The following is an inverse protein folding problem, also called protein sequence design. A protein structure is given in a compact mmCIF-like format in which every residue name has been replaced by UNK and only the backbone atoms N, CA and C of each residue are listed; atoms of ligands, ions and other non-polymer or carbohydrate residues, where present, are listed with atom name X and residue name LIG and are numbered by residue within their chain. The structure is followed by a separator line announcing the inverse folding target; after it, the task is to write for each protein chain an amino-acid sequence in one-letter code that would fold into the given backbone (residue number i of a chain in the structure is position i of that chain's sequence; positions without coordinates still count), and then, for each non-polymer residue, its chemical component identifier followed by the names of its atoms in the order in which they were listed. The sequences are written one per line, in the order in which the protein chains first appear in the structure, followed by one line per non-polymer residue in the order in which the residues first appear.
data_IF_087314036269
#
_entry.id   IF_087314036269
#
_cell.length_a   1.000
_cell.length_b   1.000
_cell.length_c   1.000
_cell.angle_alpha   90.00
_cell.angle_beta   90.00
_cell.angle_gamma   90.00
#
_symmetry.space_group_name_H-M   'P 1'
#
loop_
_entity.id
_entity.type
_entity.pdbx_description
1 polymer ?
#
# COMPACT_ATOMS: atom_id res chain seq x y z
N UNK A 1 26.81 -29.53 -7.74
CA UNK A 1 26.27 -29.99 -6.49
C UNK A 1 27.26 -28.82 -5.47
N UNK A 2 26.28 -27.63 -5.25
CA UNK A 2 27.01 -26.69 -4.69
C UNK A 2 25.91 -26.06 -4.05
N UNK A 3 26.58 -24.87 -2.40
CA UNK A 3 25.63 -24.97 -1.91
C UNK A 3 24.59 -23.90 -1.70
N UNK A 4 23.20 -23.62 -2.82
CA UNK A 4 22.40 -22.97 -2.61
C UNK A 4 21.06 -23.67 -2.19
N UNK A 5 21.16 -24.86 -1.96
CA UNK A 5 19.89 -25.63 -1.82
C UNK A 5 19.46 -25.23 -0.37
N UNK A 6 20.07 -25.22 0.67
CA UNK A 6 19.71 -25.10 1.72
C UNK A 6 18.59 -23.53 2.58
N UNK A 7 19.10 -22.30 1.64
CA UNK A 7 18.38 -21.61 2.45
C UNK A 7 17.01 -21.24 1.79
N UNK A 8 16.93 -22.11 0.74
CA UNK A 8 14.97 -22.69 0.12
C UNK A 8 14.11 -22.83 0.71
N UNK A 9 14.58 -23.53 1.89
CA UNK A 9 13.41 -24.56 2.22
C UNK A 9 12.73 -24.19 3.56
N UNK A 10 13.52 -23.25 4.66
CA UNK A 10 12.65 -23.25 5.68
C UNK A 10 11.71 -21.64 5.24
N UNK A 11 12.15 -20.57 4.16
CA UNK A 11 11.14 -19.99 3.90
C UNK A 11 9.49 -20.78 3.12
N UNK A 12 9.94 -21.59 2.45
CA UNK A 12 9.02 -22.63 2.02
C UNK A 12 7.90 -23.35 3.01
N UNK A 13 8.84 -24.09 4.13
CA UNK A 13 8.48 -24.60 4.83
C UNK A 13 7.50 -23.76 5.88
N UNK A 14 7.76 -22.47 6.01
CA UNK A 14 7.16 -21.09 6.68
C UNK A 14 6.18 -20.70 5.82
N UNK A 15 5.90 -21.06 4.67
CA UNK A 15 4.89 -20.56 3.81
C UNK A 15 3.61 -21.87 4.02
N UNK A 16 3.91 -22.91 3.94
CA UNK A 16 3.33 -24.23 4.21
C UNK A 16 2.68 -24.32 5.41
N UNK A 17 3.58 -23.51 6.26
CA UNK A 17 2.61 -24.22 7.94
C UNK A 17 1.41 -22.12 7.76
N UNK A 18 1.58 -21.60 7.28
CA UNK A 18 0.84 -20.28 7.32
C UNK A 18 -0.45 -20.50 6.38
N UNK A 19 -0.28 -21.09 5.41
CA UNK A 19 -1.41 -21.62 4.25
C UNK A 19 -2.10 -22.19 4.77
N UNK A 20 -1.58 -23.40 5.37
CA UNK A 20 -2.44 -24.72 6.25
C UNK A 20 -3.41 -23.86 7.67
N UNK A 21 -3.25 -22.51 7.75
CA UNK A 21 -4.28 -22.13 8.81
C UNK A 21 -5.64 -21.40 8.64
N UNK A 22 -5.89 -21.31 7.37
CA UNK A 22 -7.02 -20.29 6.94
C UNK A 22 -7.95 -21.28 6.37
N UNK A 23 -7.79 -22.81 5.80
CA UNK A 23 -8.53 -23.43 5.28
C UNK A 23 -9.20 -24.55 6.12
N UNK A 24 -10.15 -23.65 7.24
CA UNK A 24 -11.21 -24.57 8.23
C UNK A 24 -12.08 -23.72 7.99
N UNK A 25 -12.98 -24.25 7.99
CA UNK A 25 -14.71 -23.25 8.18
C UNK A 25 -15.30 -22.35 6.78
N UNK A 26 -15.34 -22.98 5.92
CA UNK A 26 -16.76 -22.77 5.43
C UNK A 26 -17.67 -23.56 5.53
N UNK A 27 -18.52 -24.44 6.16
CA UNK A 27 -19.68 -25.20 6.16
C UNK A 27 -20.59 -24.16 6.66
N UNK A 28 -21.38 -24.56 5.26
CA UNK A 28 -23.22 -23.99 6.17
C UNK A 28 -23.87 -24.94 7.14
N UNK A 29 -24.83 -24.42 7.78
CA UNK A 29 -25.99 -24.59 8.00
C UNK A 29 -26.64 -23.97 8.54
N UNK A 30 -28.16 -23.73 8.08
CA UNK A 30 -29.34 -23.00 9.03
C UNK A 30 -29.67 -23.08 10.04
N UNK A 31 -30.93 -22.69 10.13
CA UNK A 31 -31.44 -23.09 11.60
C UNK A 31 -31.44 -22.38 12.82
N UNK A 32 -32.56 -21.40 13.21
CA UNK A 32 -33.47 -20.98 14.20
C UNK A 32 -32.46 -20.98 15.62
N UNK A 33 -32.79 -18.98 15.72
CA UNK A 33 -32.58 -18.28 17.02
C UNK A 33 -33.46 -19.09 18.14
N UNK A 34 -33.70 -19.15 19.18
CA UNK A 34 -34.67 -18.19 20.12
C UNK A 34 -33.77 -16.98 20.94
N UNK A 35 -34.78 -16.24 21.18
CA UNK A 35 -34.31 -14.82 22.13
C UNK A 35 -33.75 -15.19 23.20
N UNK A 36 -32.90 -13.91 23.45
CA UNK A 36 -32.21 -13.60 24.83
C UNK A 36 -33.57 -12.57 25.56
N UNK A 37 -33.86 -13.12 26.89
CA UNK A 37 -34.41 -11.80 27.31
C UNK A 37 -34.03 -11.53 29.14
N UNK A 38 -33.54 -10.68 28.92
CA UNK A 38 -32.47 -10.17 30.51
C UNK A 38 -33.42 -10.06 31.83
N UNK A 39 -33.43 -10.32 33.29
CA UNK A 39 -33.95 -10.36 34.07
C UNK A 39 -34.24 -8.98 34.78
N UNK A 40 -35.32 -8.90 34.90
CA UNK A 40 -36.16 -8.18 35.53
C UNK A 40 -36.37 -8.23 37.28
N UNK A 41 -36.12 -8.23 37.99
CA UNK A 41 -36.70 -8.55 39.59
C UNK A 41 -37.64 -7.48 40.01
N UNK A 42 -38.65 -8.20 40.63
CA UNK A 42 -39.50 -7.18 41.63
C UNK A 42 -40.77 -8.36 42.24
N UNK A 43 -40.10 -8.44 43.77
CA UNK A 43 -40.94 -8.63 44.84
C UNK A 43 -42.59 -8.30 44.86
N UNK A 44 -43.85 -9.38 44.85
CA UNK A 44 -44.85 -9.24 46.10
C UNK A 44 -45.53 -10.18 45.97
N UNK A 45 -46.02 -10.81 47.01
CA UNK A 45 -47.18 -10.67 48.16
C UNK A 45 -48.28 -11.82 47.49
N UNK A 46 -48.52 -12.78 47.80
CA UNK A 46 -49.76 -13.62 48.78
C UNK A 46 -51.06 -13.42 47.67
N UNK A 47 -51.41 -15.01 47.35
CA UNK A 47 -52.84 -15.50 48.42
C UNK A 47 -53.42 -16.91 47.45
N UNK A 48 -53.13 -17.92 48.10
CA UNK A 48 -53.85 -19.46 47.47
C UNK A 48 -55.40 -18.70 47.62
N UNK A 49 -56.29 -19.76 46.82
CA UNK A 49 -57.19 -20.96 47.60
C UNK A 49 -57.15 -22.02 47.19
N UNK A 50 -56.79 -22.98 47.86
CA UNK A 50 -57.59 -24.42 47.71
C UNK A 50 -58.54 -24.85 47.25
N UNK A 51 -58.40 -25.85 46.57
CA UNK A 51 -59.40 -27.07 45.84
C UNK A 51 -58.85 -28.48 46.30
N UNK A 52 -59.24 -28.94 46.71
CA UNK A 52 -59.32 -30.54 47.59
C UNK A 52 -59.59 -31.26 46.27
N UNK A 53 -59.20 -32.31 45.42
CA UNK A 53 -59.60 -33.59 45.44
C UNK A 53 -58.96 -34.86 45.30
N UNK A 54 -59.61 -35.61 45.52
CA UNK A 54 -59.19 -36.81 46.71
C UNK A 54 -58.30 -37.75 45.88
N UNK A 55 -57.43 -38.56 46.54
CA UNK A 55 -56.89 -40.05 46.35
C UNK A 55 -56.69 -40.76 45.81
N UNK A 56 -55.77 -41.84 44.95
CA UNK A 56 -55.41 -42.70 44.79
C UNK A 56 -54.21 -42.95 44.77
N UNK A 57 -53.20 -43.88 45.30
CA UNK A 57 -52.06 -44.09 44.82
C UNK A 57 -51.87 -45.37 43.88
N UNK A 58 -51.34 -45.38 42.76
CA UNK A 58 -50.88 -46.19 41.69
C UNK A 58 -49.27 -46.03 42.18
N UNK A 59 -48.72 -47.74 42.23
CA UNK A 59 -47.26 -47.72 42.45
C UNK A 59 -46.77 -47.18 41.22
N UNK A 60 -44.95 -46.80 41.56
CA UNK A 60 -44.18 -46.54 40.65
C UNK A 60 -43.78 -47.74 40.13
N UNK A 61 -44.17 -46.60 38.42
CA UNK A 61 -43.43 -47.93 37.80
C UNK A 61 -42.23 -47.28 37.34
N UNK A 62 -41.13 -48.15 37.33
CA UNK A 62 -39.96 -48.37 36.51
C UNK A 62 -40.22 -47.48 35.16
N UNK A 63 -39.78 -46.71 34.87
CA UNK A 63 -40.05 -46.44 33.46
C UNK A 63 -38.58 -46.21 33.41
N UNK A 64 -37.50 -47.30 33.12
CA UNK A 64 -36.34 -47.13 32.36
C UNK A 64 -36.01 -45.91 31.65
N UNK A 65 -35.27 -44.91 32.25
CA UNK A 65 -34.51 -44.45 31.50
C UNK A 65 -33.64 -44.35 30.21
N UNK A 66 -34.03 -44.78 28.57
CA UNK A 66 -33.27 -45.37 27.63
C UNK A 66 -31.88 -44.20 27.76
N UNK A 67 -30.96 -44.70 28.29
CA UNK A 67 -30.12 -44.34 28.23
C UNK A 67 -29.30 -44.58 27.15
N UNK A 68 -30.16 -43.15 26.09
CA UNK A 68 -28.66 -43.05 25.00
C UNK A 68 -27.86 -42.38 25.18
N UNK A 69 -26.69 -43.29 24.28
CA UNK A 69 -25.75 -43.24 23.92
C UNK A 69 -24.49 -41.87 25.17
N UNK A 70 -24.38 -42.25 26.67
CA UNK A 70 -24.21 -41.11 27.41
C UNK A 70 -22.82 -40.96 26.91
N UNK A 71 -21.94 -41.58 26.45
CA UNK A 71 -20.78 -41.68 25.77
C UNK A 71 -20.21 -40.32 24.83
N UNK A 72 -21.28 -40.31 23.95
CA UNK A 72 -21.20 -39.17 23.02
C UNK A 72 -21.72 -37.73 23.94
N UNK A 73 -22.87 -37.66 25.18
CA UNK A 73 -22.76 -36.65 25.57
C UNK A 73 -21.57 -36.15 26.23
N UNK A 74 -20.97 -37.24 27.51
CA UNK A 74 -20.17 -37.21 27.97
C UNK A 74 -18.69 -36.87 27.33
N UNK A 75 -18.25 -37.02 26.39
CA UNK A 75 -16.99 -36.88 25.26
C UNK A 75 -17.05 -35.38 24.72
N UNK A 76 -18.40 -34.64 24.56
CA UNK A 76 -18.97 -33.56 23.93
C UNK A 76 -18.80 -32.73 25.49
N UNK A 77 -19.29 -32.96 26.20
CA UNK A 77 -19.78 -32.20 27.60
C UNK A 77 -17.73 -31.49 28.17
N UNK A 78 -16.92 -32.72 28.19
CA UNK A 78 -15.33 -33.12 28.35
C UNK A 78 -14.92 -31.65 26.95
N UNK A 79 -14.76 -32.05 25.80
CA UNK A 79 -14.76 -31.28 24.94
C UNK A 79 -14.83 -29.51 25.35
N UNK A 80 -16.27 -29.67 25.26
CA UNK A 80 -16.81 -28.36 25.84
C UNK A 80 -16.11 -27.52 26.79
N UNK A 81 -15.89 -28.32 27.68
CA UNK A 81 -15.08 -27.87 29.34
C UNK A 81 -13.37 -27.69 28.94
N UNK A 82 -13.05 -28.78 28.07
CA UNK A 82 -11.51 -28.23 27.23
C UNK A 82 -11.31 -26.92 26.37
N UNK A 83 -12.35 -26.51 25.86
CA UNK A 83 -12.79 -25.41 24.95
C UNK A 83 -12.69 -24.12 25.71
N UNK A 84 -13.75 -24.28 26.95
CA UNK A 84 -13.78 -23.15 28.08
C UNK A 84 -12.38 -22.85 28.74
N UNK A 85 -11.95 -24.10 28.90
CA UNK A 85 -10.77 -23.57 29.61
C UNK A 85 -9.30 -23.31 28.32
N UNK A 86 -9.16 -23.82 27.71
CA UNK A 86 -8.78 -22.75 26.43
C UNK A 86 -8.82 -21.61 26.08
N UNK A 87 -9.90 -21.39 25.93
CA UNK A 87 -10.61 -19.88 25.83
C UNK A 87 -10.28 -18.82 27.04
N UNK A 88 -10.35 -19.33 28.38
CA UNK A 88 -9.90 -18.46 29.45
C UNK A 88 -8.41 -18.36 29.58
N UNK A 89 -7.69 -18.86 29.11
CA UNK A 89 -6.26 -19.25 28.91
C UNK A 89 -6.15 -17.84 27.75
N UNK A 90 -7.03 -17.69 26.86
CA UNK A 90 -6.70 -17.14 25.54
C UNK A 90 -6.88 -15.19 25.58
N UNK A 91 -8.37 -15.21 26.48
CA UNK A 91 -9.47 -14.09 26.91
C UNK A 91 -7.65 -12.85 27.05
N UNK A 92 -7.07 -13.34 28.05
CA UNK A 92 -5.58 -11.74 28.96
C UNK A 92 -4.85 -11.79 27.80
N UNK A 93 -4.48 -12.82 26.64
CA UNK A 93 -3.75 -12.38 25.64
C UNK A 93 -4.30 -11.68 24.54
N UNK A 94 -5.82 -12.02 23.82
CA UNK A 94 -6.75 -10.98 23.10
C UNK A 94 -6.79 -9.85 23.63
N UNK A 95 -6.64 -9.82 24.87
CA UNK A 95 -6.90 -8.48 25.29
C UNK A 95 -5.70 -7.69 25.20
N UNK A 96 -4.65 -8.59 25.25
CA UNK A 96 -3.10 -7.67 25.66
C UNK A 96 -2.90 -6.96 23.94
N UNK A 97 -3.32 -7.72 22.84
CA UNK A 97 -3.19 -7.51 21.46
C UNK A 97 -3.73 -6.73 20.91
N UNK A 98 -4.97 -6.43 21.68
CA UNK A 98 -5.70 -4.85 21.31
C UNK A 98 -5.43 -3.81 21.91
N UNK A 99 -4.91 -3.89 23.13
CA UNK A 99 -4.20 -2.81 23.72
C UNK A 99 -2.89 -2.41 22.61
N UNK A 100 -2.36 -3.29 22.72
CA UNK A 100 -0.85 -3.15 21.03
C UNK A 100 -1.47 -2.58 20.49
N UNK A 101 -2.61 -3.29 19.51
CA UNK A 101 -3.21 -2.42 18.16
C UNK A 101 -3.47 -0.80 18.50
N UNK A 102 -4.49 -0.92 19.83
CA UNK A 102 -4.45 0.92 20.26
C UNK A 102 -3.03 2.18 20.38
N UNK A 103 -1.89 0.87 21.14
CA UNK A 103 -0.53 2.10 20.72
C UNK A 103 -0.38 2.13 19.90
N UNK A 104 -0.33 1.18 18.91
CA UNK A 104 -0.01 1.38 17.63
C UNK A 104 -0.47 2.65 16.66
N UNK A 105 -2.02 2.49 16.89
CA UNK A 105 -2.57 3.34 16.09
C UNK A 105 -2.45 5.06 16.53
N UNK A 106 -2.32 4.94 18.00
CA UNK A 106 -1.71 6.36 19.09
C UNK A 106 -0.74 6.79 18.09
N UNK A 107 0.67 5.72 18.04
CA UNK A 107 1.52 6.09 18.04
C UNK A 107 2.05 6.30 15.99
N UNK A 108 1.22 6.08 15.24
CA UNK A 108 0.48 6.25 13.60
C UNK A 108 0.38 7.75 13.99
N UNK A 109 -0.62 8.00 14.60
CA UNK A 109 -1.13 9.69 14.29
C UNK A 109 -0.55 10.42 14.85
N UNK A 110 0.38 10.11 16.01
CA UNK A 110 1.26 11.13 16.67
C UNK A 110 2.51 11.60 15.90
N UNK A 111 3.26 10.31 15.00
CA UNK A 111 5.01 10.49 14.57
C UNK A 111 3.89 10.83 12.86
N UNK A 112 2.98 10.99 12.59
CA UNK A 112 2.22 11.36 11.53
C UNK A 112 2.42 13.06 11.80
N UNK A 113 1.95 13.57 12.83
CA UNK A 113 1.88 14.92 13.18
C UNK A 113 3.03 15.75 13.42
N UNK A 114 3.91 14.74 13.78
CA UNK A 114 5.37 15.68 14.10
C UNK A 114 6.07 15.37 12.65
N UNK A 115 6.15 14.46 11.55
CA UNK A 115 6.24 14.37 10.47
C UNK A 115 5.46 15.44 9.42
N UNK A 116 4.91 15.37 9.29
CA UNK A 116 3.97 16.86 8.78
C UNK A 116 4.65 18.67 8.98
N UNK A 117 4.68 18.45 10.47
CA UNK A 117 4.90 19.75 10.86
C UNK A 117 6.63 19.54 10.70
N UNK A 118 7.82 18.85 10.54
CA UNK A 118 9.26 18.60 10.42
C UNK A 118 9.13 18.97 8.55
N UNK A 119 8.24 18.85 8.08
CA UNK A 119 8.29 18.47 6.26
C UNK A 119 7.64 19.86 5.83
N UNK A 120 6.77 20.81 6.70
CA UNK A 120 6.26 22.11 6.53
C UNK A 120 7.52 22.91 6.69
N UNK A 121 8.43 22.57 7.74
CA UNK A 121 9.76 23.60 8.00
C UNK A 121 10.70 23.09 6.91
N UNK A 122 10.88 22.39 6.83
CA UNK A 122 12.16 21.86 6.14
C UNK A 122 11.61 22.37 3.95
N UNK A 123 10.78 22.20 3.74
CA UNK A 123 10.01 23.23 2.89
C UNK A 123 10.15 24.37 2.88
N UNK A 124 9.70 25.32 4.05
CA UNK A 124 10.19 26.64 3.90
C UNK A 124 11.53 27.24 4.49
N UNK A 125 12.81 26.39 4.45
CA UNK A 125 13.78 26.27 4.70
C UNK A 125 14.42 26.58 3.56
N UNK A 126 13.96 25.19 2.64
CA UNK A 126 14.11 25.58 1.08
C UNK A 126 14.18 26.14 0.22
N UNK A 127 12.77 26.96 0.36
CA UNK A 127 12.69 28.33 -0.24
C UNK A 127 13.15 29.57 -0.29
N UNK A 128 13.63 29.49 1.47
CA UNK A 128 14.34 30.52 1.80
C UNK A 128 15.59 30.85 1.54
N UNK A 129 16.47 29.26 1.36
CA UNK A 129 18.00 29.47 0.97
C UNK A 129 17.71 29.64 -0.67
N UNK A 130 16.86 29.42 -1.44
CA UNK A 130 16.82 29.28 -2.76
C UNK A 130 16.15 30.74 -2.56
N UNK A 131 15.42 32.08 -1.78
CA UNK A 131 15.44 33.16 -2.39
C UNK A 131 16.94 34.65 -2.10
N UNK A 132 17.42 33.46 -0.71
CA UNK A 132 19.21 34.08 -0.24
C UNK A 132 19.97 33.83 -1.61
N UNK A 133 20.18 32.81 -2.16
CA UNK A 133 20.78 32.06 -3.23
C UNK A 133 20.66 33.40 -4.65
N UNK A 134 19.62 33.71 -4.14
CA UNK A 134 19.33 34.47 -5.76
C UNK A 134 19.45 36.18 -5.39
N UNK A 135 19.28 36.47 -4.05
CA UNK A 135 19.60 37.78 -3.40
C UNK A 135 21.10 37.75 -3.15
N UNK A 136 22.01 37.18 -2.96
CA UNK A 136 23.40 36.76 -2.78
C UNK A 136 23.63 37.11 -4.71
N UNK A 137 23.42 36.27 -5.24
CA UNK A 137 24.21 36.04 -6.60
C UNK A 137 23.91 37.49 -7.66
N UNK A 138 22.92 38.08 -7.29
CA UNK A 138 22.51 39.71 -7.71
C UNK A 138 23.62 40.52 -7.21
N UNK A 139 23.49 40.54 -5.93
CA UNK A 139 24.45 41.30 -5.22
C UNK A 139 26.15 41.16 -5.55
N UNK A 140 26.32 39.64 -6.12
CA UNK A 140 28.17 39.51 -6.47
C UNK A 140 28.00 39.97 -8.29
N UNK A 141 26.68 39.92 -8.75
CA UNK A 141 26.24 40.73 -10.17
C UNK A 141 26.84 42.47 -9.89
N UNK A 142 26.48 42.95 -8.97
CA UNK A 142 26.01 44.39 -9.00
C UNK A 142 27.49 44.59 -8.46
N UNK A 143 28.18 43.73 -8.01
CA UNK A 143 29.19 44.50 -7.17
C UNK A 143 30.69 44.46 -8.50
N UNK A 144 30.35 43.28 -9.35
CA UNK A 144 31.23 43.23 -10.14
C UNK A 144 31.36 44.28 -11.13
N UNK A 145 30.36 44.25 -11.73
CA UNK A 145 29.62 46.04 -12.41
C UNK A 145 29.85 47.24 -11.92
N UNK A 146 29.83 47.35 -10.61
CA UNK A 146 30.81 48.44 -9.90
C UNK A 146 32.04 48.53 -10.10
N UNK A 147 32.53 47.58 -9.73
CA UNK A 147 33.87 47.86 -9.73
C UNK A 147 34.45 47.81 -10.99
N UNK A 148 33.68 47.26 -12.64
CA UNK A 148 34.74 47.16 -13.77
C UNK A 148 34.26 49.08 -13.92
N UNK A 149 33.76 49.82 -13.29
CA UNK A 149 32.78 51.59 -13.96
C UNK A 149 33.86 52.20 -12.80
N UNK A 150 35.01 52.21 -11.88
CA UNK A 150 35.92 52.61 -11.25
C UNK A 150 37.46 52.31 -11.24
N UNK A 151 37.68 53.09 -12.60
CA UNK A 151 39.46 53.49 -13.01
C UNK A 151 40.16 52.30 -13.87
N UNK A 152 40.64 52.39 -14.83
CA UNK A 152 41.56 51.63 -15.15
C UNK A 152 43.18 52.46 -15.30
N UNK A 153 43.53 50.97 -14.21
CA UNK A 153 45.42 51.59 -13.69
C UNK A 153 45.98 50.17 -14.01
N UNK A 154 46.98 50.47 -15.07
CA UNK A 154 47.72 49.31 -15.08
C UNK A 154 48.56 49.03 -13.76
N UNK A 155 48.84 47.55 -13.37
CA UNK A 155 50.10 47.04 -13.22
C UNK A 155 50.11 45.61 -13.73
N UNK A 156 51.66 45.13 -13.94
CA UNK A 156 51.90 43.86 -14.31
C UNK A 156 52.14 42.85 -13.45
N UNK A 157 51.79 41.31 -13.21
CA UNK A 157 52.63 39.90 -12.17
C UNK A 157 52.03 40.18 -11.23
N UNK A 158 51.65 38.90 -11.06
CA UNK A 158 51.93 37.67 -10.46
C UNK A 158 51.42 36.48 -10.43
N UNK A 159 52.01 35.47 -11.41
CA UNK A 159 51.21 34.15 -11.43
C UNK A 159 51.29 32.99 -9.92
N UNK A 160 50.17 33.36 -9.23
CA UNK A 160 49.85 32.35 -8.40
C UNK A 160 49.05 31.27 -8.37
N UNK A 161 49.03 30.57 -9.70
CA UNK A 161 48.38 29.23 -9.84
C UNK A 161 48.95 27.93 -8.98
N UNK A 162 49.00 28.24 -7.65
CA UNK A 162 49.10 26.45 -7.56
C UNK A 162 48.15 26.78 -6.00
N UNK A 163 47.11 26.16 -5.44
CA UNK A 163 46.49 25.38 -4.30
C UNK A 163 45.42 25.63 -3.99
N UNK A 164 44.48 25.46 -5.35
CA UNK A 164 43.22 25.90 -4.66
C UNK A 164 42.79 24.43 -5.15
N UNK A 165 43.17 23.67 -6.16
CA UNK A 165 42.64 22.12 -7.07
C UNK A 165 42.92 21.28 -6.23
N UNK A 166 44.18 21.53 -5.12
CA UNK A 166 43.90 20.54 -4.41
C UNK A 166 43.39 20.52 -3.07
N UNK A 167 42.09 21.10 -2.44
CA UNK A 167 42.07 20.76 -1.79
C UNK A 167 40.02 20.38 -1.90
N UNK A 168 39.72 20.69 -3.39
CA UNK A 168 38.73 19.98 -3.84
C UNK A 168 38.81 18.89 -3.74
N UNK A 169 40.09 17.65 -4.04
CA UNK A 169 40.13 16.21 -4.15
C UNK A 169 39.92 15.57 -2.71
N UNK A 170 39.77 16.06 -1.59
CA UNK A 170 39.92 15.58 -0.35
C UNK A 170 38.31 15.94 0.45
N UNK A 171 37.28 16.19 -0.84
CA UNK A 171 36.37 16.21 -0.21
C UNK A 171 34.92 15.21 -1.04
N UNK A 172 35.13 14.33 -1.43
CA UNK A 172 34.47 13.05 -2.13
C UNK A 172 34.41 12.42 -0.75
N UNK A 173 32.92 12.04 -0.10
CA UNK A 173 32.42 11.25 0.36
C UNK A 173 32.06 9.80 -0.85
N UNK A 174 32.80 8.61 -0.56
CA UNK A 174 32.38 7.60 -1.48
C UNK A 174 31.03 7.44 -1.21
N UNK A 175 29.92 7.41 -2.16
CA UNK A 175 28.35 6.83 -1.82
C UNK A 175 28.46 5.72 -1.74
N UNK A 176 28.63 4.84 -0.29
CA UNK A 176 28.82 3.06 -0.30
C UNK A 176 27.34 3.63 0.44
N UNK A 177 26.34 1.64 -0.38
CA UNK A 177 25.33 1.84 -0.45
C UNK A 177 24.93 0.80 0.56
N UNK A 178 23.99 0.61 1.54
CA UNK A 178 24.27 0.08 3.04
C UNK A 178 24.85 0.00 4.25
N UNK A 179 24.62 -0.37 5.29
CA UNK A 179 23.48 0.06 6.38
C UNK A 179 24.43 0.64 7.48
N UNK A 180 24.70 2.17 8.41
CA UNK A 180 25.29 2.32 9.33
C UNK A 180 24.02 2.43 10.39
N UNK A 181 24.19 1.52 11.55
CA UNK A 181 23.49 2.32 12.69
C UNK A 181 23.93 3.36 13.11
N UNK A 182 23.00 4.28 13.33
CA UNK A 182 23.12 5.74 14.00
C UNK A 182 22.75 5.20 15.11
N UNK A 183 23.67 5.29 16.25
CA UNK A 183 24.06 5.14 17.43
C UNK A 183 24.39 6.90 17.52
N UNK A 184 23.65 7.50 18.45
CA UNK A 184 23.46 9.36 18.97
C UNK A 184 23.70 10.02 17.77
N UNK A 185 22.49 10.76 17.33
CA UNK A 185 22.71 12.42 16.99
C UNK A 185 22.81 12.69 18.39
N UNK A 186 24.22 13.17 19.14
CA UNK A 186 24.37 14.12 20.24
C UNK A 186 25.67 14.27 19.69
N UNK A 187 26.14 15.66 19.60
CA UNK A 187 26.59 16.76 19.43
C UNK A 187 27.42 16.53 17.83
N UNK A 188 27.20 17.33 16.84
CA UNK A 188 28.33 18.08 15.97
C UNK A 188 28.95 19.01 16.25
N UNK A 189 30.17 19.40 17.42
CA UNK A 189 30.54 20.51 17.74
C UNK A 189 31.65 21.14 16.63
N UNK A 190 31.92 20.63 15.51
CA UNK A 190 33.01 20.67 14.62
C UNK A 190 32.60 21.40 13.16
N UNK A 191 31.43 21.79 13.40
CA UNK A 191 30.44 22.08 11.82
C UNK A 191 30.44 23.84 12.50
N UNK A 192 30.19 24.21 13.25
CA UNK A 192 29.77 25.18 14.14
C UNK A 192 31.04 26.33 13.80
N UNK A 193 32.51 25.81 14.57
CA UNK A 193 33.27 26.13 14.20
C UNK A 193 34.17 26.67 13.05
N UNK A 194 33.71 25.69 12.15
CA UNK A 194 33.88 25.66 10.47
C UNK A 194 33.22 27.21 9.55
N UNK A 195 31.94 26.91 9.75
CA UNK A 195 31.29 27.84 9.29
C UNK A 195 31.51 29.21 9.84
N UNK A 196 31.91 29.53 10.80
CA UNK A 196 32.24 31.16 11.00
C UNK A 196 33.91 31.67 10.32
N UNK A 197 34.37 30.87 9.43
CA UNK A 197 35.64 31.43 8.64
C UNK A 197 35.41 31.11 7.26
N UNK A 198 34.14 30.85 6.61
CA UNK A 198 33.09 30.55 5.50
C UNK A 198 32.80 31.54 4.77
N UNK A 199 32.68 32.01 3.46
CA UNK A 199 31.88 33.11 3.03
C UNK A 199 30.62 32.58 2.85
N UNK A 200 29.79 33.74 2.84
CA UNK A 200 28.24 33.62 2.92
C UNK A 200 27.79 32.47 2.04
N UNK A 201 28.41 32.56 0.77
CA UNK A 201 27.74 31.99 -0.06
C UNK A 201 28.41 30.03 -0.04
N UNK A 202 29.53 30.35 0.37
CA UNK A 202 29.58 28.72 0.80
C UNK A 202 28.89 27.96 2.35
N UNK A 203 28.27 28.90 3.27
CA UNK A 203 28.02 28.52 4.10
C UNK A 203 26.65 27.89 4.14
N UNK A 204 26.22 28.79 2.85
CA UNK A 204 24.63 28.79 2.45
C UNK A 204 24.76 27.59 1.41
N UNK A 205 25.80 27.23 0.65
CA UNK A 205 25.88 25.96 -0.03
C UNK A 205 25.56 24.48 0.97
N UNK A 206 26.75 24.67 2.33
CA UNK A 206 27.00 23.49 3.43
C UNK A 206 25.58 23.50 3.95
N UNK A 207 24.82 24.68 4.27
CA UNK A 207 23.08 24.48 4.41
C UNK A 207 21.77 24.21 3.32
N UNK A 208 22.68 24.14 2.34
CA UNK A 208 21.49 23.98 1.33
C UNK A 208 22.17 22.16 1.27
N UNK A 209 23.24 21.91 1.66
CA UNK A 209 23.43 20.05 1.15
C UNK A 209 22.69 19.34 2.62
N UNK A 210 22.96 20.20 3.48
CA UNK A 210 22.51 19.68 5.13
C UNK A 210 20.98 19.72 4.97
N UNK A 211 20.10 20.66 4.48
CA UNK A 211 18.96 20.68 4.38
C UNK A 211 18.59 19.55 3.10
N UNK A 212 19.23 19.53 2.03
CA UNK A 212 19.16 17.97 1.07
C UNK A 212 18.76 16.86 1.69
N UNK A 213 19.91 16.53 2.39
CA UNK A 213 20.46 15.33 2.97
C UNK A 213 18.66 14.94 4.54
N UNK A 214 18.43 16.04 5.11
CA UNK A 214 17.82 15.88 5.94
C UNK A 214 16.60 15.65 5.00
N UNK A 215 15.94 15.94 3.63
CA UNK A 215 14.90 15.85 2.87
C UNK A 215 15.07 14.65 2.33
N UNK A 216 16.21 14.10 2.14
CA UNK A 216 16.20 12.72 2.03
C UNK A 216 16.20 11.39 2.53
N UNK A 217 16.47 11.89 4.01
CA UNK A 217 16.03 11.05 5.51
C UNK A 217 14.31 11.07 5.63
N UNK A 218 13.94 12.34 5.62
CA UNK A 218 11.80 12.76 5.29
C UNK A 218 11.50 11.67 4.94
N UNK A 219 12.24 11.35 3.54
CA UNK A 219 11.04 10.70 2.23
C UNK A 219 11.64 9.16 3.05
N UNK A 220 12.42 8.67 3.45
CA UNK A 220 13.04 7.31 3.92
C UNK A 220 11.60 7.12 4.99
N UNK A 221 11.73 8.28 5.68
CA UNK A 221 10.57 7.77 7.25
C UNK A 221 9.42 8.22 6.29
N UNK A 222 8.92 9.05 5.42
CA UNK A 222 7.66 8.85 5.28
C UNK A 222 6.82 7.76 4.37
N UNK A 223 7.86 6.74 3.71
CA UNK A 223 7.56 5.32 3.38
C UNK A 223 7.12 4.38 4.54
N UNK A 224 7.60 4.57 6.04
CA UNK A 224 7.20 3.73 7.05
C UNK A 224 5.99 4.37 7.77
N UNK A 225 5.17 5.89 7.25
CA UNK A 225 4.29 6.38 7.81
C UNK A 225 2.88 5.91 6.94
N UNK A 226 1.99 6.01 7.15
CA UNK A 226 0.09 6.10 6.53
C UNK A 226 0.61 7.36 5.95
N UNK A 227 0.22 7.38 4.45
CA UNK A 227 0.39 8.51 2.96
C UNK A 227 -1.28 8.46 3.31
N UNK A 228 -1.73 9.99 3.26
CA UNK A 228 -3.03 10.32 3.04
C UNK A 228 -3.79 10.68 1.16
N UNK A 229 -4.51 10.02 0.64
CA UNK A 229 -4.60 10.13 -1.01
C UNK A 229 -6.11 10.87 -0.47
N UNK A 230 -6.78 11.80 -1.02
CA UNK A 230 -8.03 12.24 -1.06
C UNK A 230 -9.07 11.20 -1.96
N UNK A 231 -8.38 11.30 -3.12
CA UNK A 231 -9.32 10.19 -3.86
C UNK A 231 -9.95 9.16 -3.19
N UNK A 232 -8.73 8.44 -2.52
CA UNK A 232 -9.28 7.24 -1.81
C UNK A 232 -9.76 7.48 -0.31
N UNK A 233 -9.77 8.27 0.56
CA UNK A 233 -10.86 8.93 1.26
C UNK A 233 -12.30 9.26 0.95
N UNK A 234 -12.29 9.42 -0.56
CA UNK A 234 -13.60 9.39 -1.02
C UNK A 234 -14.60 7.94 -0.70
N UNK A 235 -13.30 7.22 -1.66
CA UNK A 235 -14.04 6.15 -1.72
C UNK A 235 -13.99 5.23 -0.79
N UNK A 236 -13.16 5.12 -0.34
CA UNK A 236 -13.22 3.99 1.17
C UNK A 236 -13.15 4.43 2.69
N UNK A 237 -13.77 6.09 2.85
CA UNK A 237 -14.15 6.72 3.91
C UNK A 237 -12.67 7.02 4.51
N UNK A 238 -13.32 6.62 5.85
CA UNK A 238 -11.92 7.33 6.81
C UNK A 238 -10.86 6.48 7.23
N UNK A 239 -10.60 5.32 6.24
CA UNK A 239 -9.86 3.91 6.76
C UNK A 239 -8.24 4.54 5.98
N UNK A 240 -7.16 4.13 6.36
CA UNK A 240 -5.61 4.39 6.41
C UNK A 240 -5.52 2.89 5.81
N UNK A 241 -5.68 2.75 4.19
CA UNK A 241 -5.11 1.44 3.42
C UNK A 241 -3.59 1.36 3.44
N UNK A 242 -2.93 2.29 4.42
CA UNK A 242 -1.52 1.90 4.56
C UNK A 242 -1.09 0.52 4.40
N UNK A 243 -0.14 -0.28 4.34
CA UNK A 243 0.54 -1.61 4.26
C UNK A 243 1.31 -1.06 5.02
N UNK A 244 1.68 -1.43 6.38
CA UNK A 244 2.63 -1.07 6.57
C UNK A 244 4.19 -2.03 6.48
N UNK A 245 3.93 -3.35 6.83
CA UNK A 245 4.29 -4.60 6.73
C UNK A 245 4.97 -4.58 5.09
N UNK A 246 6.72 -4.02 5.12
CA UNK A 246 7.13 -4.33 3.32
C UNK A 246 7.08 -5.54 2.72
N UNK A 247 6.55 -6.82 3.60
CA UNK A 247 6.20 -8.10 3.14
C UNK A 247 4.43 -7.94 2.28
N UNK A 248 3.85 -7.26 3.18
CA UNK A 248 2.25 -7.31 2.30
C UNK A 248 2.42 -6.17 1.65
N UNK A 249 3.42 -5.07 1.42
CA UNK A 249 3.61 -4.40 0.30
C UNK A 249 3.95 -4.97 -1.01
N UNK A 250 4.90 -5.52 -0.77
CA UNK A 250 5.07 -6.88 -1.97
C UNK A 250 3.97 -7.87 -2.69
N UNK A 251 3.50 -8.68 -1.39
CA UNK A 251 2.11 -9.43 -1.82
C UNK A 251 1.41 -8.55 -2.63
N UNK A 252 0.44 -7.26 -1.98
CA UNK A 252 -0.63 -6.81 -2.41
C UNK A 252 -0.18 -6.24 -4.34
N UNK A 253 1.24 -5.71 -4.25
CA UNK A 253 2.02 -5.73 -5.49
C UNK A 253 1.43 -6.60 -6.79
N UNK A 254 2.32 -8.16 -6.25
CA UNK A 254 2.27 -9.21 -6.49
C UNK A 254 0.84 -9.51 -7.57
N UNK A 255 -0.56 -9.14 -6.39
CA UNK A 255 -2.20 -10.01 -6.64
C UNK A 255 -2.33 -8.62 -7.54
N UNK A 256 -1.87 -7.77 -7.42
CA UNK A 256 -2.28 -6.25 -8.60
C UNK A 256 -1.95 -6.52 -9.90
N UNK A 257 -0.50 -7.22 -9.83
CA UNK A 257 -0.06 -7.88 -11.69
C UNK A 257 -0.61 -9.03 -11.83
N UNK A 258 -0.74 -10.09 -11.02
CA UNK A 258 -1.36 -11.36 -11.43
C UNK A 258 -2.73 -10.97 -12.00
N UNK A 259 -4.06 -10.15 -10.68
CA UNK A 259 -5.17 -9.85 -11.49
C UNK A 259 -5.05 -9.22 -12.48
N UNK A 260 -4.30 -8.11 -12.87
CA UNK A 260 -4.29 -7.57 -14.09
C UNK A 260 -3.85 -8.42 -15.29
N UNK A 261 -2.80 -8.92 -15.24
CA UNK A 261 -2.55 -10.41 -16.33
C UNK A 261 -3.56 -11.13 -16.63
N UNK A 262 -4.46 -11.41 -15.34
CA UNK A 262 -5.47 -12.84 -15.35
C UNK A 262 -6.57 -11.81 -16.17
N UNK A 263 -7.09 -10.99 -15.84
CA UNK A 263 -8.11 -9.99 -16.40
C UNK A 263 -8.10 -9.37 -18.50
N UNK A 264 -6.77 -9.18 -18.43
CA UNK A 264 -5.86 -9.08 -19.75
C UNK A 264 -5.97 -10.42 -20.60
N UNK A 265 -5.68 -11.77 -19.69
CA UNK A 265 -5.99 -13.00 -20.54
C UNK A 265 -7.37 -13.56 -21.09
N UNK A 266 -8.40 -13.06 -20.02
CA UNK A 266 -9.27 -13.35 -20.04
C UNK A 266 -10.40 -12.22 -21.32
N UNK A 267 -9.80 -11.44 -21.13
CA UNK A 267 -10.29 -10.10 -22.70
C UNK A 267 -10.06 -10.52 -23.27
N UNK A 268 -8.57 -10.82 -23.83
CA UNK A 268 -8.12 -11.74 -25.03
C UNK A 268 -9.05 -12.72 -25.31
N UNK A 269 -8.83 -13.89 -24.74
CA UNK A 269 -9.88 -15.02 -25.13
C UNK A 269 -11.14 -14.26 -25.65
N UNK A 270 -12.18 -13.97 -24.81
CA UNK A 270 -13.58 -12.67 -24.68
C UNK A 270 -13.93 -12.39 -25.87
N UNK A 271 -12.80 -11.33 -25.91
CA UNK A 271 -12.69 -10.68 -27.36
C UNK A 271 -12.94 -11.46 -28.65
N UNK A 272 -11.84 -12.39 -28.64
CA UNK A 272 -11.89 -13.66 -29.90
C UNK A 272 -13.20 -14.20 -29.91
N UNK A 273 -13.49 -15.04 -28.68
CA UNK A 273 -14.78 -15.58 -29.16
C UNK A 273 -16.04 -15.03 -29.10
N UNK A 274 -16.43 -14.00 -28.76
CA UNK A 274 -17.26 -12.85 -28.88
C UNK A 274 -17.51 -12.28 -30.37
N UNK A 275 -16.12 -11.85 -30.67
CA UNK A 275 -16.40 -12.03 -32.58
C UNK A 275 -16.64 -12.85 -33.62
N UNK A 276 -15.99 -14.02 -33.20
CA UNK A 276 -16.13 -15.67 -34.34
C UNK A 276 -17.05 -15.96 -34.31
N UNK A 277 -17.77 -16.41 -32.33
CA UNK A 277 -18.48 -16.95 -32.47
C UNK A 277 -20.19 -16.96 -32.26
N UNK A 278 -20.58 -15.50 -31.31
CA UNK A 278 -21.12 -14.75 -30.87
C UNK A 278 -21.80 -13.58 -31.68
N UNK A 279 -21.26 -13.10 -32.83
CA UNK A 279 -21.76 -11.60 -33.28
C UNK A 279 -23.27 -11.67 -33.56
N UNK A 280 -24.18 -12.43 -33.00
CA UNK A 280 -25.54 -12.45 -33.20
C UNK A 280 -26.82 -12.34 -31.63
N UNK A 281 -25.14 -12.22 -30.44
CA UNK A 281 -25.97 -11.91 -29.41
C UNK A 281 -25.41 -10.66 -28.27
N UNK A 282 -26.57 -9.88 -28.54
CA UNK A 282 -26.51 -7.89 -27.71
C UNK A 282 -25.69 -8.67 -26.11
N UNK A 283 -26.17 -10.10 -25.41
CA UNK A 283 -25.52 -10.00 -23.98
C UNK A 283 -24.32 -10.03 -24.13
N UNK A 284 -23.64 -11.31 -24.82
CA UNK A 284 -22.15 -11.11 -24.05
C UNK A 284 -21.68 -10.23 -24.97
N UNK A 285 -21.87 -9.00 -25.94
CA UNK A 285 -21.15 -7.64 -25.83
C UNK A 285 -21.30 -6.78 -24.50
N UNK A 286 -22.76 -6.75 -24.00
CA UNK A 286 -22.75 -6.36 -23.12
C UNK A 286 -21.87 -6.90 -21.34
N UNK A 287 -21.92 -7.97 -21.34
CA UNK A 287 -21.23 -8.85 -20.45
C UNK A 287 -19.64 -8.24 -20.64
N UNK A 288 -19.26 -8.40 -21.41
CA UNK A 288 -17.86 -7.75 -22.02
C UNK A 288 -17.59 -6.59 -21.62
N UNK A 289 -18.26 -5.54 -22.18
CA UNK A 289 -18.23 -4.13 -21.67
C UNK A 289 -18.88 -3.64 -20.00
N UNK A 290 -19.12 -4.81 -19.34
CA UNK A 290 -19.31 -5.07 -18.41
C UNK A 290 -17.97 -5.24 -17.26
N UNK A 291 -17.90 -6.16 -17.49
CA UNK A 291 -16.09 -6.63 -17.56
C UNK A 291 -15.04 -5.70 -17.66
N UNK A 292 -15.16 -4.99 -18.95
CA UNK A 292 -14.02 -3.91 -18.60
C UNK A 292 -14.50 -2.78 -17.82
N UNK A 293 -16.02 -2.19 -17.61
CA UNK A 293 -15.92 -1.11 -16.60
C UNK A 293 -15.46 -1.41 -14.92
N UNK A 294 -15.74 -3.23 -14.98
CA UNK A 294 -15.65 -3.32 -13.49
C UNK A 294 -13.67 -3.67 -13.76
N UNK A 295 -13.40 -3.47 -14.47
CA UNK A 295 -11.87 -4.12 -14.94
C UNK A 295 -10.86 -2.39 -14.50
N UNK A 296 -11.50 -1.35 -14.99
CA UNK A 296 -10.88 0.15 -14.88
C UNK A 296 -11.16 0.16 -13.82
N UNK A 297 -12.70 0.17 -13.43
CA UNK A 297 -12.87 0.90 -11.59
C UNK A 297 -11.69 -0.20 -10.74
N UNK A 298 -11.85 -1.07 -10.78
CA UNK A 298 -10.88 -2.01 -10.23
C UNK A 298 -9.32 -1.70 -10.52
N UNK A 299 -8.76 -1.23 -11.03
CA UNK A 299 -7.62 -0.55 -11.25
C UNK A 299 -7.38 0.73 -10.88
N UNK A 300 -8.26 1.38 -10.76
CA UNK A 300 -8.68 3.00 -10.16
C UNK A 300 -8.06 2.87 -8.93
N UNK A 301 -8.82 1.96 -8.46
CA UNK A 301 -8.59 1.60 -6.56
C UNK A 301 -7.54 0.95 -6.48
N UNK A 302 -6.85 -0.13 -7.00
CA UNK A 302 -5.75 -0.39 -6.58
C UNK A 302 -4.77 0.17 -6.61
N UNK A 303 -4.68 0.89 -7.96
CA UNK A 303 -3.10 1.68 -8.13
C UNK A 303 -3.28 3.08 -7.11
N UNK A 304 -4.48 3.51 -6.51
CA UNK A 304 -4.55 4.59 -5.47
C UNK A 304 -3.87 4.16 -4.24
N UNK A 305 -4.36 2.74 -4.00
CA UNK A 305 -3.42 2.00 -2.75
C UNK A 305 -1.97 1.74 -3.36
N UNK A 306 -1.52 1.42 -4.21
CA UNK A 306 -0.40 1.23 -4.78
C UNK A 306 0.60 2.49 -4.72
N UNK A 307 -0.32 3.51 -5.43
CA UNK A 307 0.67 4.88 -5.23
C UNK A 307 0.83 5.11 -3.44
N UNK A 308 -0.24 5.09 -2.87
CA UNK A 308 -0.25 5.83 -0.72
C UNK A 308 0.97 4.43 -0.60
N UNK A 309 1.11 3.53 -1.27
CA UNK A 309 2.37 2.68 -0.37
C UNK A 309 3.05 2.24 -1.05
N UNK A 310 3.69 3.59 -1.73
CA UNK A 310 5.01 3.86 -2.14
C UNK A 310 5.49 3.44 -3.91
N UNK A 311 4.61 3.16 -4.46
CA UNK A 311 4.41 3.23 -6.20
C UNK A 311 4.86 4.28 -6.90
N UNK A 312 5.84 4.14 -8.05
CA UNK A 312 5.33 5.47 -8.33
C UNK A 312 5.15 5.05 -10.20
N UNK A 313 3.89 5.12 -9.60
CA UNK A 313 2.55 5.20 -10.95
C UNK A 313 2.71 6.49 -11.34
N UNK A 314 2.86 7.26 -12.93
CA UNK A 314 2.21 8.37 -13.39
C UNK A 314 0.96 8.60 -13.24
N UNK A 315 0.70 9.72 -12.92
CA UNK A 315 -1.17 10.12 -13.08
C UNK A 315 -1.51 10.01 -14.21
N UNK A 316 -1.10 10.38 -15.15
CA UNK A 316 -1.32 9.94 -16.67
C UNK A 316 -2.17 8.24 -16.80
N UNK A 317 -1.83 7.86 -15.81
CA UNK A 317 -2.31 6.49 -16.25
C UNK A 317 -3.81 6.10 -15.41
N UNK A 318 -3.32 6.88 -14.56
CA UNK A 318 -4.62 6.89 -13.57
C UNK A 318 -5.87 7.47 -14.28
N UNK A 319 -5.37 8.56 -14.67
CA UNK A 319 -7.05 9.33 -15.74
C UNK A 319 -7.34 8.91 -16.76
N UNK A 320 -6.24 8.24 -17.55
CA UNK A 320 -6.26 7.33 -18.45
C UNK A 320 -7.57 6.02 -17.94
N UNK A 321 -7.14 5.06 -17.27
CA UNK A 321 -8.54 4.15 -16.60
C UNK A 321 -9.79 5.03 -16.43
N UNK A 322 -9.73 6.10 -16.00
CA UNK A 322 -10.91 6.93 -15.31
C UNK A 322 -11.53 6.93 -16.83
N UNK A 323 -11.27 7.83 -17.60
CA UNK A 323 -11.77 8.18 -18.83
C UNK A 323 -12.28 6.77 -19.66
N UNK A 324 -11.07 6.03 -19.80
CA UNK A 324 -11.96 4.41 -20.67
C UNK A 324 -12.90 3.99 -19.49
N UNK A 325 -13.21 3.74 -18.18
CA UNK A 325 -14.12 3.43 -17.48
C UNK A 325 -15.01 4.24 -17.88
N UNK A 326 -15.44 5.30 -18.00
CA UNK A 326 -16.53 6.43 -18.72
C UNK A 326 -16.96 5.80 -20.16
N UNK A 327 -15.76 6.18 -21.22
CA UNK A 327 -16.07 5.25 -22.59
C UNK A 327 -16.46 3.89 -22.83
N UNK A 328 -16.10 3.38 -22.03
CA UNK A 328 -16.60 1.73 -21.52
C UNK A 328 -18.34 1.64 -20.48
N UNK A 329 -18.78 2.54 -20.18
CA UNK A 329 -19.94 2.81 -19.26
C UNK A 329 -20.65 2.83 -20.50
N UNK A 330 -20.11 4.20 -21.33
CA UNK A 330 -20.89 4.73 -22.80
C UNK A 330 -21.35 3.48 -23.59
N UNK A 331 -20.49 2.65 -23.51
CA UNK A 331 -20.74 1.48 -24.62
C UNK A 331 -21.77 0.65 -24.04
N UNK A 332 -21.58 0.28 -22.98
CA UNK A 332 -22.05 -0.55 -22.44
C UNK A 332 -23.69 -0.39 -22.09
N UNK A 333 -24.14 0.90 -22.18
CA UNK A 333 -25.46 1.87 -22.38
C UNK A 333 -25.83 1.51 -23.61
N UNK A 334 -25.22 2.32 -25.03
CA UNK A 334 -25.43 2.22 -25.93
C UNK A 334 -26.58 1.00 -26.97
N UNK A 335 -27.35 1.90 -26.98
CA UNK A 335 -28.54 0.89 -27.02
C UNK A 335 -28.28 0.51 -29.00
N UNK A 336 -28.64 -1.02 -29.03
CA UNK A 336 -29.05 -1.64 -30.37
C UNK A 336 -29.38 -0.08 -31.70
N UNK A 337 -28.53 -0.13 -32.66
CA UNK A 337 -28.91 1.12 -33.43
C UNK A 337 -27.60 0.45 -34.68
N UNK A 338 -28.27 1.33 -35.67
CA UNK A 338 -26.74 0.80 -37.12
C UNK A 338 -25.47 1.61 -36.77
N UNK A 339 -25.08 2.51 -36.11
CA UNK A 339 -24.27 2.90 -35.62
C UNK A 339 -23.03 1.38 -34.85
N UNK A 340 -23.93 1.46 -33.84
CA UNK A 340 -23.07 0.52 -32.48
C UNK A 340 -22.49 -0.75 -34.19
N UNK A 341 -23.66 -1.44 -34.58
CA UNK A 341 -22.91 -2.57 -35.48
C UNK A 341 -21.68 -1.88 -36.18
N UNK A 342 -21.68 -0.65 -36.84
CA UNK A 342 -20.52 -0.19 -37.17
C UNK A 342 -19.49 -0.39 -36.98
N UNK A 343 -19.71 -0.01 -35.46
CA UNK A 343 -18.52 0.14 -34.43
C UNK A 343 -18.31 -1.26 -33.90
N UNK A 344 -19.02 -2.24 -33.77
CA UNK A 344 -19.13 -3.30 -32.68
C UNK A 344 -17.85 -3.97 -33.30
N UNK A 345 -17.25 -4.40 -34.81
CA UNK A 345 -16.32 -4.86 -35.15
C UNK A 345 -14.91 -4.38 -34.80
N UNK A 346 -15.06 -3.39 -34.86
CA UNK A 346 -13.84 -2.40 -35.00
C UNK A 346 -13.41 -2.45 -33.52
N UNK A 347 -14.25 -1.87 -32.77
CA UNK A 347 -14.33 -2.34 -30.93
C UNK A 347 -13.12 -3.89 -30.38
N UNK A 348 -13.88 -4.73 -31.06
CA UNK A 348 -13.96 -6.37 -30.37
C UNK A 348 -12.36 -6.62 -31.26
N UNK A 349 -12.12 -6.14 -32.56
CA UNK A 349 -10.71 -6.37 -33.13
C UNK A 349 -9.65 -5.11 -32.51
N UNK A 350 -10.10 -3.80 -32.30
CA UNK A 350 -9.26 -3.59 -31.58
C UNK A 350 -8.73 -3.98 -29.65
N UNK A 351 -10.00 -4.13 -29.19
CA UNK A 351 -10.28 -5.09 -27.67
C UNK A 351 -9.08 -5.92 -27.47
N UNK A 352 -9.18 -6.70 -29.16
CA UNK A 352 -8.32 -8.45 -29.46
C UNK A 352 -6.70 -7.61 -29.21
N UNK A 353 -6.43 -6.78 -29.85
CA UNK A 353 -5.10 -6.22 -30.13
C UNK A 353 -4.71 -5.84 -29.29
N UNK A 354 -5.38 -4.50 -28.75
CA UNK A 354 -4.84 -4.05 -27.01
C UNK A 354 -4.10 -5.45 -26.08
N UNK A 355 -5.34 -6.41 -26.00
CA UNK A 355 -5.33 -7.54 -25.06
C UNK A 355 -3.75 -7.97 -25.50
N UNK A 356 -3.61 -7.91 -26.81
CA UNK A 356 -2.93 -8.85 -27.27
C UNK A 356 -1.57 -8.32 -27.18
N UNK A 357 -1.61 -7.03 -26.83
CA UNK A 357 -0.06 -6.30 -27.16
C UNK A 357 -0.02 -6.23 -25.29
N UNK A 358 -0.71 -5.94 -24.64
CA UNK A 358 -1.00 -6.03 -22.49
C UNK A 358 -0.05 -6.90 -22.23
N UNK A 359 -0.36 -8.37 -22.97
CA UNK A 359 0.19 -9.62 -22.65
C UNK A 359 1.68 -9.39 -22.86
N UNK A 360 1.78 -9.27 -24.01
CA UNK A 360 3.34 -8.96 -24.38
C UNK A 360 4.32 -7.63 -23.77
N UNK A 361 3.93 -6.91 -23.60
CA UNK A 361 4.34 -5.79 -22.59
C UNK A 361 4.55 -6.58 -21.07
N UNK A 362 3.47 -7.18 -20.79
CA UNK A 362 3.33 -7.67 -19.14
C UNK A 362 4.46 -8.88 -18.99
N UNK A 363 5.29 -9.61 -19.89
CA UNK A 363 6.01 -10.55 -19.81
C UNK A 363 7.41 -9.63 -20.14
N UNK A 364 7.14 -8.76 -21.14
CA UNK A 364 9.01 -7.63 -21.32
C UNK A 364 9.18 -7.58 -19.97
N UNK A 365 8.30 -6.19 -19.75
CA UNK A 365 8.57 -5.37 -18.78
C UNK A 365 8.53 -6.46 -17.40
N UNK A 366 8.05 -7.30 -17.05
CA UNK A 366 8.11 -7.85 -15.76
C UNK A 366 10.00 -8.69 -16.06
N UNK A 367 10.22 -9.28 -17.03
CA UNK A 367 11.29 -9.56 -17.36
C UNK A 367 12.18 -8.43 -16.36
N UNK A 368 12.76 -7.09 -17.54
CA UNK A 368 13.48 -6.00 -17.43
C UNK A 368 13.29 -5.31 -15.99
N UNK A 369 12.41 -5.55 -15.21
CA UNK A 369 12.06 -5.53 -13.60
C UNK A 369 12.27 -5.72 -12.84
N UNK A 370 12.97 -7.72 -13.29
CA UNK A 370 13.29 -8.39 -12.18
C UNK A 370 14.86 -8.10 -12.35
N UNK A 371 15.06 -7.83 -13.74
CA UNK A 371 16.81 -7.55 -13.86
C UNK A 371 16.92 -5.79 -13.45
N UNK A 372 16.30 -5.39 -13.01
CA UNK A 372 17.02 -3.89 -12.79
C UNK A 372 16.77 -3.94 -11.68
N UNK A 373 15.94 -4.66 -10.84
CA UNK A 373 15.73 -5.00 -9.09
C UNK A 373 16.83 -6.00 -8.81
N UNK A 374 17.56 -6.41 -9.35
CA UNK A 374 18.58 -7.36 -9.40
C UNK A 374 19.76 -6.45 -9.19
N UNK A 375 19.90 -5.65 -9.83
CA UNK A 375 20.72 -4.48 -10.06
C UNK A 375 20.82 -3.52 -9.42
N UNK A 376 19.76 -3.27 -8.04
CA UNK A 376 19.32 -2.38 -7.20
C UNK A 376 19.53 -1.12 -8.02
N UNK A 377 18.75 -0.95 -9.23
CA UNK A 377 18.52 0.19 -10.02
C UNK A 377 17.18 0.49 -9.92
N UNK A 378 15.99 -0.43 -9.11
CA UNK A 378 14.67 0.41 -9.81
C UNK A 378 14.80 -0.05 -8.01
N UNK A 379 13.28 0.95 -7.78
CA UNK A 379 12.28 0.45 -6.27
C UNK A 379 11.78 -0.36 -5.97
N UNK A 380 11.41 -1.16 -5.13
CA UNK A 380 10.79 -2.68 -4.92
C UNK A 380 9.42 -2.36 -5.20
N UNK A 381 8.56 -1.25 -5.42
CA UNK A 381 7.35 -0.86 -5.75
C UNK A 381 6.76 -0.74 -7.30
N UNK A 382 7.97 -0.44 -8.19
CA UNK A 382 7.45 -0.28 -9.25
C UNK A 382 7.00 -1.61 -10.20
N UNK A 383 5.80 -0.71 -10.82
CA UNK A 383 5.20 -2.00 -11.44
C UNK A 383 4.97 -2.44 -12.72
N UNK A 384 5.02 -2.93 -13.69
CA UNK A 384 4.34 -3.07 -14.71
C UNK A 384 3.33 -1.21 -15.59
N UNK A 385 3.29 -1.01 -16.61
CA UNK A 385 2.66 -0.33 -17.18
C UNK A 385 2.22 -0.33 -18.70
N UNK A 386 1.01 0.11 -19.11
CA UNK A 386 0.50 -0.30 -20.20
C UNK A 386 1.02 0.96 -21.34
N UNK A 387 2.37 0.79 -21.06
CA UNK A 387 3.09 1.66 -22.04
C UNK A 387 5.12 1.43 -21.68
N UNK A 388 5.58 2.83 -22.07
CA UNK A 388 7.09 2.84 -21.69
C UNK A 388 6.85 3.75 -20.37
N UNK A 389 7.73 3.75 -19.76
CA UNK A 389 8.15 4.00 -18.32
C UNK A 389 8.44 5.27 -18.27
N UNK A 390 9.44 5.79 -19.53
CA UNK A 390 9.80 7.22 -20.16
C UNK A 390 10.12 6.79 -21.62
N UNK A 391 9.21 8.47 -22.11
CA UNK A 391 9.11 8.26 -23.84
C UNK A 391 10.35 8.15 -23.89
N UNK A 392 10.76 7.03 -24.70
CA UNK A 392 11.95 6.55 -25.90
C UNK A 392 12.23 7.48 -26.84
N UNK A 393 12.47 9.13 -25.95
CA UNK A 393 13.10 10.29 -27.43
C UNK A 393 13.90 11.20 -26.80
#
# INVERSE_FOLDING_TARGET
MTSDTIFNNQDEINRQSKAGHFDIAQLEDDEDHPMILSPSSSTDDHSSPSTTTDYHPSPPTTTKVETFDDKSFSKLYDDWLEIDAELRLFEPKHKEYVVKLDEVESLKTKYRMEYDKYKKKLDQLQEDIKELKKTYSKKDEITKKNVSNSSPTNLKNSQSTTNLERRKSSLSIPLTTTPRPLTSINSSPSLDKIVNTLSTLERLNLISDQVQANSLYLSRVADTLPRKDSYLKVILGGVDVSILNKADKWTYKQEYEKFKFIVTCISLVSSLVIWSLTSRYRAFDALFHFLLVWYYCTLTIRESILVVNGSHINPWWRAHHFVSTVATAILLTWPESASYHTFRTQFFVFSFYLSFVQVLQFYYQRGCLYRLRALGETHDMEITIEGFHRWMF
#
